data_IF_785282538856
#
_entry.id   IF_785282538856
#
_cell.length_a   1.000
_cell.length_b   1.000
_cell.length_c   1.000
_cell.angle_alpha   90.00
_cell.angle_beta   90.00
_cell.angle_gamma   90.00
#
_symmetry.space_group_name_H-M   'P 1'
#
loop_
_entity.id
_entity.type
_entity.pdbx_description
1 polymer ?
#
# COMPACT_ATOMS: atom_id res chain seq x y z
N UNK A 1 -3.15 11.54 1.96
CA UNK A 1 -2.98 12.10 3.20
C UNK A 1 -2.55 13.26 2.98
N UNK A 2 -2.39 14.79 3.07
CA UNK A 2 -1.47 15.73 2.74
C UNK A 2 -0.41 15.91 3.52
N UNK A 3 -0.56 15.15 4.95
CA UNK A 3 1.15 15.45 5.57
C UNK A 3 1.53 14.08 5.98
N UNK A 4 1.75 13.29 4.70
CA UNK A 4 1.77 12.06 5.06
C UNK A 4 3.64 12.54 5.00
N UNK A 5 4.19 12.95 4.39
CA UNK A 5 5.69 13.15 3.92
C UNK A 5 6.40 13.82 5.44
N UNK A 6 5.61 14.92 5.72
CA UNK A 6 5.49 15.77 6.73
C UNK A 6 5.99 14.78 8.13
N UNK A 7 5.09 14.23 8.22
CA UNK A 7 4.83 13.14 9.53
C UNK A 7 3.58 13.11 9.70
N UNK A 8 2.90 11.65 10.09
CA UNK A 8 1.85 10.98 9.93
C UNK A 8 1.25 11.53 11.35
N UNK A 9 1.61 12.24 12.66
CA UNK A 9 1.02 12.46 13.45
C UNK A 9 0.58 13.81 13.70
N UNK A 10 -0.48 14.30 12.69
CA UNK A 10 -0.48 15.37 12.72
C UNK A 10 -2.31 15.43 12.23
N UNK A 11 -3.46 16.23 12.55
CA UNK A 11 -4.95 16.19 12.27
C UNK A 11 -4.80 15.72 10.42
N UNK A 12 -3.91 16.38 9.90
CA UNK A 12 -4.11 15.70 8.32
C UNK A 12 -3.00 14.68 8.24
N UNK A 13 -2.51 13.94 8.53
CA UNK A 13 -2.02 12.69 8.39
C UNK A 13 -2.49 11.45 8.66
N UNK A 14 -1.92 9.96 8.59
CA UNK A 14 -2.72 9.23 8.41
C UNK A 14 -2.64 8.59 9.90
N UNK A 15 -2.12 9.11 11.32
CA UNK A 15 -2.64 9.03 11.89
C UNK A 15 -3.46 9.60 12.93
N UNK A 16 -4.72 10.43 12.30
CA UNK A 16 -5.33 11.36 12.64
C UNK A 16 -6.55 10.28 12.29
N UNK A 17 -7.61 10.66 13.12
CA UNK A 17 -9.19 10.08 12.84
C UNK A 17 -9.92 10.63 11.35
N UNK A 18 -9.43 11.38 10.73
CA UNK A 18 -9.79 11.90 9.76
C UNK A 18 -10.59 11.01 8.76
N UNK A 19 -9.49 10.19 8.48
CA UNK A 19 -10.23 9.01 7.63
C UNK A 19 -11.51 8.00 8.02
N UNK A 20 -11.59 7.66 9.41
CA UNK A 20 -12.89 7.15 10.36
C UNK A 20 -13.53 7.97 10.25
N UNK A 21 -13.96 9.73 10.26
CA UNK A 21 -14.52 10.22 10.26
C UNK A 21 -15.54 10.44 9.04
N UNK A 22 -14.23 10.32 7.85
CA UNK A 22 -14.98 10.22 6.54
C UNK A 22 -15.99 9.45 6.44
N UNK A 23 -15.27 8.15 6.66
CA UNK A 23 -15.91 6.67 6.54
C UNK A 23 -17.28 6.79 7.23
N UNK A 24 -17.07 6.77 8.26
CA UNK A 24 -18.29 6.92 9.37
C UNK A 24 -19.11 8.16 8.52
N UNK A 25 -19.31 9.62 8.00
CA UNK A 25 -20.15 10.05 7.44
C UNK A 25 -20.82 9.18 6.27
N UNK A 26 -19.53 8.73 5.51
CA UNK A 26 -20.00 7.94 4.46
C UNK A 26 -21.03 7.00 4.62
N UNK A 27 -21.00 6.25 5.41
CA UNK A 27 -21.83 5.22 6.18
C UNK A 27 -23.31 5.81 6.57
N UNK A 28 -23.06 6.63 7.68
CA UNK A 28 -24.34 7.28 7.71
C UNK A 28 -25.09 7.81 6.32
N UNK A 29 -24.38 8.61 5.36
CA UNK A 29 -25.23 8.91 4.37
C UNK A 29 -25.82 7.74 3.03
N UNK A 30 -25.25 7.06 3.70
CA UNK A 30 -25.64 5.11 2.84
C UNK A 30 -26.61 4.47 3.81
N UNK A 31 -26.90 5.47 4.66
CA UNK A 31 -28.14 5.22 6.05
C UNK A 31 -27.34 3.62 6.38
N UNK A 32 -26.55 3.30 6.72
CA UNK A 32 -26.25 2.13 7.46
C UNK A 32 -26.04 2.58 9.18
N UNK A 33 -26.01 1.89 10.17
CA UNK A 33 -26.44 1.83 11.27
C UNK A 33 -24.83 1.80 11.77
N UNK A 34 -24.28 1.83 13.12
CA UNK A 34 -22.92 2.15 13.67
C UNK A 34 -22.30 0.11 13.55
N UNK A 35 -22.96 -0.78 13.77
CA UNK A 35 -23.38 -2.05 13.16
C UNK A 35 -22.52 -2.47 12.18
N UNK A 36 -23.62 -1.99 11.24
CA UNK A 36 -23.34 -2.28 9.84
C UNK A 36 -21.72 -1.68 9.29
N UNK A 37 -21.65 -0.58 9.98
CA UNK A 37 -19.82 0.36 9.32
C UNK A 37 -19.13 -0.73 10.52
N UNK A 38 -19.34 -0.79 11.13
CA UNK A 38 -17.98 -1.75 11.66
C UNK A 38 -17.76 -2.95 10.94
N UNK A 39 -18.93 -3.94 10.57
CA UNK A 39 -18.80 -4.74 10.25
C UNK A 39 -18.49 -4.61 8.50
N UNK A 40 -19.00 -3.79 7.89
CA UNK A 40 -18.25 -3.04 6.72
C UNK A 40 -16.86 -3.03 6.92
N UNK A 41 -16.18 -2.56 7.54
CA UNK A 41 -14.75 -1.99 7.93
C UNK A 41 -13.70 -3.70 8.55
N UNK A 42 -14.19 -4.64 9.07
CA UNK A 42 -14.01 -5.61 9.48
C UNK A 42 -13.86 -6.74 8.31
N UNK A 43 -14.62 -6.99 7.55
CA UNK A 43 -14.77 -7.47 6.40
C UNK A 43 -14.58 -7.04 4.92
N UNK A 44 -14.26 -5.93 5.33
CA UNK A 44 -13.34 -5.32 3.91
C UNK A 44 -12.27 -5.19 3.89
N UNK A 45 -11.64 -4.99 2.63
CA UNK A 45 -9.49 -4.65 3.02
C UNK A 45 -9.22 -2.97 2.27
N UNK A 46 -8.44 -2.73 2.92
CA UNK A 46 -7.62 -1.74 2.29
C UNK A 46 -6.75 -1.95 1.25
N UNK A 47 -6.50 -1.45 0.51
CA UNK A 47 -5.36 -1.24 -0.43
C UNK A 47 -4.46 -0.18 0.22
N UNK A 48 -3.28 -0.30 1.03
CA UNK A 48 -2.50 0.68 0.95
C UNK A 48 -1.38 1.18 0.19
N UNK A 49 -1.59 2.61 -0.40
CA UNK A 49 -0.91 2.85 -2.35
C UNK A 49 0.30 3.73 -1.65
N UNK A 50 0.90 3.50 -2.10
CA UNK A 50 2.33 4.36 -1.90
C UNK A 50 3.52 3.86 -2.92
N UNK A 51 4.84 4.24 -2.78
CA UNK A 51 6.11 4.24 -3.31
C UNK A 51 6.69 2.94 -2.86
N UNK A 52 7.48 2.22 -3.51
CA UNK A 52 8.40 1.18 -2.82
C UNK A 52 9.83 1.93 -3.70
N UNK A 53 11.31 1.46 -2.59
CA UNK A 53 12.33 1.54 -3.21
C UNK A 53 12.65 0.48 -4.10
N UNK A 54 13.10 0.88 -5.35
CA UNK A 54 13.52 0.31 -6.02
C UNK A 54 15.41 -0.50 -5.84
N UNK A 55 16.04 -1.25 -6.68
CA UNK A 55 17.10 -1.62 -6.10
C UNK A 55 17.86 -0.61 -6.95
N UNK A 56 18.69 0.12 -6.35
CA UNK A 56 20.04 1.25 -6.88
C UNK A 56 20.64 0.59 -8.08
N UNK A 57 21.32 0.62 -9.39
CA UNK A 57 22.07 -0.11 -9.86
C UNK A 57 23.39 0.36 -9.15
N UNK A 58 23.62 1.23 -8.64
CA UNK A 58 25.15 1.48 -8.42
C UNK A 58 25.03 1.27 -6.71
N UNK A 59 23.95 0.76 -5.98
CA UNK A 59 24.17 0.20 -4.20
C UNK A 59 23.20 -1.15 -4.40
N UNK A 60 23.19 -1.76 -5.20
CA UNK A 60 22.06 -3.25 -4.72
C UNK A 60 22.24 -3.70 -3.88
N UNK A 61 23.87 -3.33 -3.05
CA UNK A 61 23.22 -3.95 -1.48
C UNK A 61 22.75 -3.21 -0.53
N UNK A 62 22.02 -2.40 -0.49
CA UNK A 62 21.00 -1.60 0.22
C UNK A 62 19.48 -2.35 -0.24
N UNK A 63 19.82 -3.16 -1.04
CA UNK A 63 18.26 -4.33 -1.14
C UNK A 63 18.40 -5.26 -0.74
N UNK A 64 16.99 -6.19 -0.01
CA UNK A 64 17.25 -7.31 -0.09
C UNK A 64 17.57 -8.28 -1.22
N UNK A 65 18.41 -9.37 -1.26
CA UNK A 65 18.96 -9.86 -2.11
C UNK A 65 18.03 -10.85 -3.12
N UNK A 66 16.52 -11.52 -2.45
CA UNK A 66 15.81 -12.17 -3.35
C UNK A 66 14.17 -10.72 -3.98
N UNK A 67 13.83 -10.25 -2.62
CA UNK A 67 12.49 -9.66 -2.54
C UNK A 67 12.90 -7.90 -2.94
N UNK A 68 14.07 -7.46 -3.75
CA UNK A 68 14.08 -6.25 -4.17
C UNK A 68 13.27 -5.77 -5.34
N UNK A 69 12.45 -4.66 -5.65
CA UNK A 69 11.68 -4.09 -6.33
C UNK A 69 12.82 -3.86 -7.65
N UNK A 70 12.40 -4.00 -9.05
CA UNK A 70 12.90 -3.30 -10.00
C UNK A 70 12.12 -3.03 -11.11
N UNK A 71 12.53 -1.59 -11.02
CA UNK A 71 11.87 -1.00 -12.29
C UNK A 71 11.76 -1.04 -13.61
N UNK A 72 10.07 -1.68 -14.17
CA UNK A 72 9.94 -2.03 -15.35
C UNK A 72 8.82 -3.18 -14.90
N UNK A 73 9.08 -3.99 -13.62
CA UNK A 73 8.81 -4.96 -13.27
C UNK A 73 7.42 -5.37 -12.73
N UNK A 74 6.57 -3.75 -12.78
CA UNK A 74 5.60 -3.65 -12.35
C UNK A 74 5.34 -3.59 -10.39
N UNK A 75 3.91 -3.53 -10.07
CA UNK A 75 3.66 -3.19 -9.06
C UNK A 75 4.13 -3.88 -7.41
N UNK A 76 5.46 -3.20 -6.54
CA UNK A 76 5.54 -4.05 -5.46
C UNK A 76 4.92 -4.35 -4.41
N UNK A 77 4.13 -5.53 -4.04
CA UNK A 77 3.49 -6.13 -2.88
C UNK A 77 4.73 -6.33 -1.38
N UNK A 78 4.53 -5.21 -1.17
CA UNK A 78 5.31 -4.52 0.39
C UNK A 78 4.99 -5.94 1.41
N UNK A 79 5.95 -6.96 1.82
CA UNK A 79 6.07 -7.47 2.86
C UNK A 79 6.71 -7.29 4.18
N UNK A 80 6.54 -7.08 5.07
CA UNK A 80 7.33 -7.09 6.45
C UNK A 80 6.57 -7.12 7.65
N UNK A 81 7.59 -6.61 8.63
CA UNK A 81 7.14 -6.35 10.12
C UNK A 81 6.51 -5.17 9.69
N UNK A 82 6.36 -4.18 9.10
CA UNK A 82 6.62 -2.91 9.16
C UNK A 82 5.09 -2.79 8.18
N UNK A 83 4.82 -3.42 7.32
CA UNK A 83 3.57 -3.38 6.66
C UNK A 83 2.35 -4.64 6.79
N UNK A 84 1.30 -3.69 6.38
CA UNK A 84 -0.04 -4.12 7.06
C UNK A 84 -0.34 -5.69 6.31
N UNK A 85 0.55 -5.90 5.47
CA UNK A 85 -0.07 -6.93 4.47
C UNK A 85 0.53 -8.54 4.45
N UNK A 86 -0.77 -9.35 5.28
CA UNK A 86 -0.46 -10.57 5.71
C UNK A 86 -1.08 -11.54 4.72
N UNK A 87 -0.94 -12.70 4.81
CA UNK A 87 -0.95 -13.95 3.85
C UNK A 87 -2.27 -13.91 3.14
N UNK A 88 -3.43 -13.54 3.53
CA UNK A 88 -4.59 -13.27 3.11
C UNK A 88 -4.94 -12.25 2.09
N UNK A 89 -4.62 -11.29 2.91
CA UNK A 89 -4.49 -9.93 1.92
C UNK A 89 -3.29 -10.00 0.63
N UNK A 90 -2.13 -10.69 0.61
CA UNK A 90 -1.30 -10.65 -0.43
C UNK A 90 -2.18 -11.97 -1.41
N UNK A 91 -2.91 -12.81 -0.66
CA UNK A 91 -2.95 -14.01 -1.72
C UNK A 91 -4.35 -13.12 -2.34
N UNK A 92 -5.11 -12.12 -1.94
CA UNK A 92 -6.07 -11.65 -2.57
C UNK A 92 -5.76 -10.88 -3.91
N UNK A 93 -3.79 -9.75 -3.61
CA UNK A 93 -3.92 -8.85 -4.39
C UNK A 93 -3.21 -9.58 -5.48
N UNK A 94 -2.43 -11.30 -5.28
CA UNK A 94 -1.91 -11.46 -6.27
C UNK A 94 -2.84 -12.25 -7.05
N UNK A 95 -3.84 -13.08 -6.74
CA UNK A 95 -4.56 -13.02 -7.28
C UNK A 95 -5.89 -12.66 -8.54
N UNK A 96 -5.60 -11.57 -8.12
CA UNK A 96 -6.00 -9.77 -9.04
C UNK A 96 -5.43 -9.74 -10.00
N UNK A 97 -4.06 -9.94 -9.49
CA UNK A 97 -3.14 -9.52 -10.68
C UNK A 97 -3.17 -10.97 -11.57
N UNK A 98 -3.06 -11.99 -11.40
CA UNK A 98 -2.90 -13.16 -12.14
C UNK A 98 -4.16 -13.07 -13.11
N UNK A 99 -5.54 -13.21 -12.42
CA UNK A 99 -6.68 -12.55 -13.05
C UNK A 99 -6.54 -11.70 -14.03
N UNK A 100 -6.30 -10.07 -13.71
CA UNK A 100 -5.78 -9.01 -14.76
C UNK A 100 -4.30 -9.22 -15.62
N UNK A 101 -3.89 -10.31 -15.38
CA UNK A 101 -2.29 -10.17 -15.97
C UNK A 101 -1.52 -9.11 -15.53
N UNK A 102 -1.73 -8.37 -14.55
CA UNK A 102 -1.05 -7.55 -14.02
C UNK A 102 0.83 -7.61 -13.84
N UNK A 103 1.85 -7.40 -14.11
CA UNK A 103 2.81 -7.20 -13.13
C UNK A 103 2.81 -7.39 -12.22
N UNK A 104 3.66 -8.15 -10.97
CA UNK A 104 3.48 -8.14 -9.46
C UNK A 104 4.80 -8.33 -9.04
N UNK A 105 5.14 -8.19 -8.19
CA UNK A 105 6.92 -7.92 -7.69
C UNK A 105 6.82 -8.53 -6.20
N UNK A 106 6.75 -9.06 -4.96
CA UNK A 106 7.27 -9.41 -3.63
C UNK A 106 8.62 -8.55 -3.41
N UNK A 107 8.11 -7.53 -2.65
CA UNK A 107 9.30 -6.67 -2.12
C UNK A 107 9.19 -6.73 -0.58
N UNK A 108 10.99 -7.09 0.19
CA UNK A 108 10.87 -6.77 1.57
C UNK A 108 12.16 -5.80 1.38
N UNK A 109 11.98 -4.95 2.56
CA UNK A 109 13.13 -4.49 2.98
C UNK A 109 14.06 -5.51 3.49
N UNK A 110 15.36 -4.81 3.50
CA UNK A 110 16.47 -5.41 3.90
C UNK A 110 16.51 -5.56 5.37
N UNK A 111 16.82 -6.87 5.96
CA UNK A 111 16.41 -7.19 7.19
C UNK A 111 17.15 -6.78 8.45
N UNK A 112 18.52 -6.43 7.92
CA UNK A 112 19.46 -5.57 8.95
C UNK A 112 19.79 -4.21 8.49
N UNK A 113 18.47 -3.77 7.84
CA UNK A 113 18.32 -1.69 7.67
C UNK A 113 17.42 -1.71 8.19
N UNK A 114 16.96 -0.47 8.90
CA UNK A 114 15.75 0.11 9.33
C UNK A 114 14.96 0.89 8.13
N UNK A 115 13.85 -0.12 8.25
CA UNK A 115 13.23 -0.11 7.32
C UNK A 115 11.89 1.18 7.43
N UNK A 116 11.56 1.58 6.21
CA UNK A 116 10.35 2.42 6.74
C UNK A 116 8.87 1.96 7.06
N UNK A 117 8.32 2.91 7.46
CA UNK A 117 6.53 2.24 7.59
C UNK A 117 5.91 3.06 6.46
N UNK A 118 4.85 2.40 6.45
CA UNK A 118 3.09 3.19 5.48
C UNK A 118 2.31 3.28 6.26
N UNK A 119 1.53 4.46 5.09
CA UNK A 119 -0.18 4.64 6.14
C UNK A 119 -0.79 3.32 6.02
N UNK A 120 -0.70 2.51 5.76
CA UNK A 120 -1.24 1.67 5.84
C UNK A 120 -1.72 0.55 7.18
N UNK A 121 -0.78 0.83 7.72
CA UNK A 121 0.12 0.03 8.68
C UNK A 121 -1.27 0.84 10.35
N UNK A 122 -1.20 2.18 10.43
CA UNK A 122 -1.82 3.31 10.77
C UNK A 122 -3.53 3.33 10.38
N UNK A 123 -3.40 3.35 9.19
CA UNK A 123 -5.46 2.86 8.42
C UNK A 123 -5.49 1.63 9.17
N UNK A 124 -5.07 0.76 8.91
CA UNK A 124 -5.84 -0.67 9.20
C UNK A 124 -5.92 -0.98 10.64
N UNK A 125 -5.15 -0.36 11.63
CA UNK A 125 -5.15 -0.21 12.72
C UNK A 125 -6.23 0.60 13.62
N UNK A 126 -6.34 1.76 12.86
CA UNK A 126 -7.91 2.75 13.21
C UNK A 126 -9.13 2.16 12.88
N UNK A 127 -9.18 1.16 11.56
CA UNK A 127 -10.41 1.04 11.05
C UNK A 127 -10.28 -0.11 11.68
N UNK A 128 -9.33 -1.35 11.90
CA UNK A 128 -9.49 -2.66 12.03
C UNK A 128 -10.26 -3.81 10.71
N UNK A 129 -9.08 -3.19 10.08
CA UNK A 129 -9.77 -3.39 8.75
C UNK A 129 -8.60 -4.45 8.20
N UNK A 130 -8.75 -5.32 7.26
CA UNK A 130 -7.03 -6.13 6.88
C UNK A 130 -6.60 -5.51 5.57
N UNK A 131 -5.31 -5.10 5.44
CA UNK A 131 -4.94 -4.22 4.44
C UNK A 131 -3.77 -4.76 3.56
N UNK A 132 -3.57 -4.72 2.43
CA UNK A 132 -2.43 -4.70 2.01
C UNK A 132 -1.66 -3.73 1.45
N UNK A 133 0.05 -3.73 1.78
CA UNK A 133 0.57 -2.44 1.23
C UNK A 133 0.90 -2.70 -0.30
N UNK A 134 1.19 -1.89 -1.01
CA UNK A 134 1.49 -2.15 -2.36
C UNK A 134 2.83 -0.57 -2.94
N UNK A 135 3.27 -1.05 -4.05
CA UNK A 135 3.87 0.38 -3.87
C UNK A 135 4.53 0.30 -5.80
N UNK A 136 4.61 1.76 -6.36
CA UNK A 136 5.64 1.65 -7.23
C UNK A 136 6.62 1.42 -7.27
N UNK A 137 7.27 1.22 -7.71
CA UNK A 137 9.08 0.77 -7.63
C UNK A 137 9.91 2.10 -7.89
N UNK A 138 10.66 3.14 -7.30
CA UNK A 138 10.48 4.18 -7.97
C UNK A 138 12.84 4.43 -7.36
N UNK A 139 13.66 5.06 -7.87
CA UNK A 139 14.97 5.50 -7.42
C UNK A 139 14.54 6.62 -6.80
N UNK A 140 15.67 6.98 -5.57
CA UNK A 140 16.11 8.75 -5.16
C UNK A 140 14.55 8.68 -4.44
N UNK A 141 13.97 8.39 -3.57
CA UNK A 141 12.81 8.80 -2.67
C UNK A 141 13.04 9.98 -2.38
N UNK A 142 11.94 10.54 -2.04
CA UNK A 142 12.55 11.96 -0.87
C UNK A 142 13.32 12.51 -1.91
N UNK A 143 13.50 13.00 -2.74
CA UNK A 143 14.82 13.39 -3.77
C UNK A 143 13.35 14.57 -4.98
N UNK A 144 14.70 15.91 -5.29
CA UNK A 144 13.69 16.48 -6.11
C UNK A 144 13.48 16.40 -7.49
N UNK A 145 13.73 15.01 -7.58
CA UNK A 145 14.10 14.18 -9.46
C UNK A 145 13.50 12.48 -8.62
N UNK A 146 12.68 12.04 -8.38
CA UNK A 146 12.65 10.63 -8.14
C UNK A 146 12.16 10.12 -9.46
N UNK A 147 12.45 8.61 -9.74
CA UNK A 147 12.31 8.06 -10.96
C UNK A 147 11.48 6.83 -10.86
N UNK A 148 10.71 6.67 -11.43
CA UNK A 148 9.89 5.27 -11.71
C UNK A 148 9.49 5.19 -13.19
N UNK A 149 9.71 3.48 -13.48
CA UNK A 149 9.23 2.98 -14.95
C UNK A 149 7.91 3.65 -15.36
N UNK A 150 7.15 3.76 -16.11
CA UNK A 150 6.08 4.58 -17.21
C UNK A 150 5.05 3.08 -16.70
N UNK A 151 5.44 1.92 -17.30
CA UNK A 151 4.81 0.82 -17.34
C UNK A 151 4.38 0.65 -15.90
N UNK A 152 5.38 0.70 -14.64
CA UNK A 152 5.22 0.23 -13.28
C UNK A 152 3.58 1.20 -12.65
N UNK A 153 3.83 2.72 -13.55
CA UNK A 153 2.66 3.40 -13.25
C UNK A 153 1.47 2.75 -13.74
N UNK A 154 1.31 2.14 -15.07
CA UNK A 154 0.34 1.50 -15.65
C UNK A 154 0.18 0.15 -15.06
N UNK A 155 0.77 -0.77 -14.33
CA UNK A 155 0.45 -1.41 -14.15
C UNK A 155 -0.56 -1.51 -12.48
N UNK A 156 0.31 -0.26 -12.08
CA UNK A 156 -0.52 0.38 -10.42
C UNK A 156 -1.41 0.95 -10.60
N UNK A 157 -2.20 1.42 -11.99
CA UNK A 157 -3.33 2.13 -11.88
C UNK A 157 -4.53 0.79 -12.50
N UNK A 158 -4.13 -0.70 -12.86
CA UNK A 158 -4.67 -1.38 -13.81
C UNK A 158 -4.87 -2.03 -12.38
N UNK A 159 -3.99 -2.89 -11.27
CA UNK A 159 -4.54 -3.06 -9.95
C UNK A 159 -5.66 -2.21 -9.40
N UNK A 160 -5.19 -1.18 -9.16
CA UNK A 160 -6.37 -0.12 -8.39
C UNK A 160 -7.79 -0.32 -8.98
N UNK A 161 -8.05 -0.41 -10.48
CA UNK A 161 -9.22 -0.48 -11.19
C UNK A 161 -9.31 -1.74 -10.88
N UNK A 162 -8.62 -3.35 -10.86
CA UNK A 162 -9.04 -4.11 -10.64
C UNK A 162 -9.65 -4.59 -9.37
N UNK A 163 -9.03 -4.09 -8.19
CA UNK A 163 -8.94 -4.16 -6.48
C UNK A 163 -10.57 -3.28 -6.78
N UNK A 164 -11.06 -2.03 -7.08
CA UNK A 164 -12.35 -1.85 -6.72
C UNK A 164 -13.37 -2.52 -8.03
N UNK A 165 -13.22 -2.99 -8.66
CA UNK A 165 -14.11 -4.14 -9.90
C UNK A 165 -14.61 -5.48 -9.10
N UNK A 166 -13.33 -5.61 -8.40
CA UNK A 166 -14.13 -7.15 -7.69
C UNK A 166 -15.09 -7.26 -7.04
N UNK A 167 -15.69 -8.35 -6.83
CA UNK A 167 -16.69 -8.21 -6.22
C UNK A 167 -17.02 -9.77 -5.04
#
# INVERSE_FOLDING_TARGET
YDNEEIGSNTRRGADSSTLTVILEKLAGALGLSRAQYLDACVNGMLLSCDAAHAVHPNHPELADVTCGALLGRGVALKRSPRYSSDADTCAVISGLCDAANIPLQTYMNRADLPGGSTVGSMASSLLAMPAADIGVPLLAMHSARELMAAADQDAFVRLCTAFYSAK
#
